data_IF_442972008085
#
_entry.id   IF_442972008085
#
_cell.length_a   1.000
_cell.length_b   1.000
_cell.length_c   1.000
_cell.angle_alpha   90.00
_cell.angle_beta   90.00
_cell.angle_gamma   90.00
#
_symmetry.space_group_name_H-M   'P 1'
#
loop_
_entity.id
_entity.type
_entity.pdbx_description
1 polymer ?
#
# COMPACT_ATOMS: atom_id res chain seq x y z
N UNK A 1 -8.67 -13.56 19.41
CA UNK A 1 -9.07 -12.37 18.76
C UNK A 1 -8.28 -11.76 18.22
N UNK A 2 -7.10 -11.22 19.02
CA UNK A 2 -6.03 -10.38 18.53
C UNK A 2 -5.37 -10.70 17.72
N UNK A 3 -4.80 -12.36 17.88
CA UNK A 3 -3.80 -12.98 16.80
C UNK A 3 -4.64 -12.99 15.58
N UNK A 4 -6.11 -13.07 15.13
CA UNK A 4 -6.49 -13.34 14.12
C UNK A 4 -6.32 -11.59 13.60
N UNK A 5 -6.44 -10.61 14.17
CA UNK A 5 -6.47 -8.95 13.28
C UNK A 5 -5.26 -9.07 13.06
N UNK A 6 -4.25 -9.73 13.63
CA UNK A 6 -2.74 -9.76 13.63
C UNK A 6 -2.35 -10.16 12.10
N UNK A 7 -3.26 -11.30 12.22
CA UNK A 7 -2.98 -12.69 10.62
C UNK A 7 -3.84 -11.87 9.74
N UNK A 8 -4.60 -11.13 9.66
CA UNK A 8 -5.04 -10.54 8.67
C UNK A 8 -4.30 -9.60 8.48
N UNK A 9 -3.77 -8.18 9.40
CA UNK A 9 -3.06 -7.28 9.06
C UNK A 9 -1.66 -7.59 8.23
N UNK A 10 -1.10 -8.86 8.45
CA UNK A 10 0.20 -9.44 8.00
C UNK A 10 -0.12 -9.96 6.44
N UNK A 11 -1.61 -10.75 5.94
CA UNK A 11 -1.86 -10.66 4.74
C UNK A 11 -2.44 -9.65 3.91
N UNK A 12 -2.64 -8.01 4.76
CA UNK A 12 -3.06 -6.97 4.42
C UNK A 12 -1.47 -6.46 3.69
N UNK A 13 -0.95 -6.75 5.11
CA UNK A 13 1.23 -6.29 4.35
C UNK A 13 1.87 -7.01 3.57
N UNK A 14 1.23 -8.26 3.52
CA UNK A 14 1.72 -8.91 1.85
C UNK A 14 1.35 -8.79 0.54
N UNK A 15 -0.56 -8.58 0.80
CA UNK A 15 -0.82 -7.83 -0.37
C UNK A 15 0.19 -6.61 -0.71
N UNK A 16 0.19 -5.87 -0.26
CA UNK A 16 0.53 -4.47 -0.17
C UNK A 16 2.11 -4.58 -0.86
N UNK A 17 3.25 -5.30 -0.29
CA UNK A 17 4.49 -5.40 -0.60
C UNK A 17 4.54 -6.29 -2.13
N UNK A 18 3.71 -7.24 -2.35
CA UNK A 18 3.21 -8.00 -3.20
C UNK A 18 3.37 -7.62 -4.81
N UNK A 19 1.74 -6.45 -4.22
CA UNK A 19 2.01 -5.87 -5.68
C UNK A 19 2.55 -4.95 -5.81
N UNK A 20 3.77 -4.22 -4.78
CA UNK A 20 4.42 -3.03 -5.54
C UNK A 20 6.23 -3.82 -5.40
N UNK A 21 5.90 -5.12 -5.43
CA UNK A 21 7.13 -5.50 -5.62
C UNK A 21 6.79 -6.42 -7.66
N UNK A 22 5.81 -6.51 -7.71
CA UNK A 22 5.02 -6.82 -8.73
C UNK A 22 5.63 -5.83 -9.81
N UNK A 23 5.46 -4.52 -9.53
CA UNK A 23 5.47 -3.27 -10.58
C UNK A 23 7.02 -3.52 -11.14
N UNK A 24 7.95 -3.91 -10.05
CA UNK A 24 9.54 -3.87 -10.42
C UNK A 24 9.52 -4.86 -11.63
N UNK A 25 8.85 -5.94 -12.20
CA UNK A 25 8.84 -6.80 -13.20
C UNK A 25 8.05 -6.37 -14.15
N UNK A 26 7.36 -5.63 -13.55
CA UNK A 26 6.03 -5.02 -15.03
C UNK A 26 7.42 -3.56 -15.68
N UNK A 27 7.78 -3.19 -14.97
CA UNK A 27 8.76 -1.95 -15.73
C UNK A 27 9.23 -2.29 -17.05
N UNK A 28 10.24 -2.67 -17.36
CA UNK A 28 10.27 -3.42 -18.62
C UNK A 28 9.35 -3.39 -19.79
N UNK A 29 8.35 -3.90 -19.60
CA UNK A 29 7.45 -4.14 -19.98
C UNK A 29 6.47 -2.74 -20.45
N UNK A 30 6.51 -2.21 -19.44
CA UNK A 30 5.77 -0.55 -19.34
C UNK A 30 6.57 -0.01 -20.61
N UNK A 31 8.20 -0.22 -20.49
CA UNK A 31 9.10 0.82 -21.10
C UNK A 31 8.98 0.49 -22.65
N UNK A 32 8.38 -0.89 -23.58
CA UNK A 32 8.53 -1.27 -24.41
C UNK A 32 7.10 -0.95 -25.12
N UNK A 33 5.70 -1.24 -23.74
CA UNK A 33 4.75 -0.87 -24.15
C UNK A 33 4.17 0.71 -24.69
N UNK A 34 4.93 1.67 -23.82
CA UNK A 34 4.79 2.88 -24.10
C UNK A 34 5.82 3.55 -24.81
N UNK A 35 6.98 3.20 -25.44
CA UNK A 35 7.96 3.02 -25.96
C UNK A 35 8.44 4.64 -25.66
N UNK A 36 8.85 4.13 -24.20
CA UNK A 36 9.26 5.34 -23.19
C UNK A 36 10.83 4.90 -22.64
N UNK A 37 11.19 6.31 -22.17
CA UNK A 37 12.87 5.98 -20.92
C UNK A 37 12.28 5.14 -19.82
N UNK A 38 13.21 4.18 -19.54
CA UNK A 38 13.31 3.31 -18.51
C UNK A 38 13.33 4.47 -17.40
N UNK A 39 13.56 5.47 -17.13
CA UNK A 39 13.65 6.58 -16.18
C UNK A 39 12.20 7.07 -15.66
N UNK A 40 11.57 7.33 -17.20
CA UNK A 40 9.83 7.66 -17.04
C UNK A 40 9.31 6.42 -16.09
N UNK A 41 9.51 5.33 -16.96
CA UNK A 41 8.11 4.24 -16.39
C UNK A 41 8.81 4.37 -14.46
N UNK A 42 10.35 4.30 -14.03
CA UNK A 42 10.74 4.07 -12.99
C UNK A 42 9.94 5.33 -11.82
N UNK A 43 9.80 6.37 -12.61
CA UNK A 43 9.06 6.99 -11.75
C UNK A 43 7.69 6.95 -11.44
N UNK A 44 7.04 6.23 -11.84
CA UNK A 44 5.85 5.60 -11.04
C UNK A 44 5.57 5.21 -10.07
N UNK A 45 6.34 4.27 -10.51
CA UNK A 45 6.82 3.87 -8.60
C UNK A 45 7.42 4.22 -7.44
N UNK A 46 8.20 5.03 -7.99
CA UNK A 46 9.13 6.02 -7.04
C UNK A 46 7.88 7.01 -6.73
N UNK A 47 6.98 7.66 -7.38
CA UNK A 47 5.85 8.12 -7.04
C UNK A 47 5.08 7.64 -5.56
N UNK A 48 5.01 6.26 -6.38
CA UNK A 48 3.78 5.96 -5.72
C UNK A 48 4.16 5.54 -4.52
N UNK A 49 5.69 5.42 -3.98
CA UNK A 49 6.36 4.91 -2.98
C UNK A 49 6.48 6.44 -2.16
N UNK A 50 6.92 7.40 -2.67
CA UNK A 50 7.03 9.09 -2.30
C UNK A 50 5.50 9.14 -1.62
N UNK A 51 4.56 9.30 -2.41
CA UNK A 51 2.89 9.19 -1.60
C UNK A 51 3.05 8.25 -0.05
N UNK A 52 3.24 7.08 -0.81
CA UNK A 52 3.30 6.29 0.68
C UNK A 52 3.72 6.76 2.05
N UNK A 53 4.57 6.77 1.85
CA UNK A 53 5.46 7.59 2.76
C UNK A 53 4.68 9.37 3.56
N UNK A 54 4.81 10.10 2.57
CA UNK A 54 4.48 11.06 2.59
C UNK A 54 2.74 11.55 3.43
N UNK A 55 1.93 10.60 2.79
CA UNK A 55 0.22 10.30 3.17
C UNK A 55 0.69 9.38 4.67
N UNK A 56 1.67 8.84 5.01
CA UNK A 56 1.31 7.84 5.87
C UNK A 56 0.73 9.09 7.11
N UNK A 57 1.32 9.88 8.32
CA UNK A 57 0.85 10.76 9.17
C UNK A 57 -0.70 11.20 8.58
N UNK A 58 -0.69 11.20 7.65
CA UNK A 58 -2.37 11.82 6.94
C UNK A 58 -3.24 10.76 7.14
N UNK A 59 -3.10 9.30 6.94
CA UNK A 59 -3.77 7.85 7.26
C UNK A 59 -3.73 7.81 8.52
N UNK A 60 -2.57 7.85 9.14
CA UNK A 60 -2.84 7.49 10.80
C UNK A 60 -3.91 8.70 11.40
N UNK A 61 -4.01 9.88 11.20
CA UNK A 61 -4.80 10.59 11.39
C UNK A 61 -6.59 10.13 11.51
N UNK A 62 -6.45 9.84 10.36
CA UNK A 62 -7.97 9.41 9.68
C UNK A 62 -8.34 8.48 10.37
N UNK A 63 -7.65 7.03 10.64
CA UNK A 63 -7.25 6.00 11.24
C UNK A 63 -7.84 6.47 12.52
N UNK A 64 -7.59 7.63 13.19
CA UNK A 64 -8.02 7.62 14.69
C UNK A 64 -9.54 8.71 14.71
N UNK A 65 -9.89 9.30 13.50
CA UNK A 65 -10.79 9.73 13.53
C UNK A 65 -11.68 8.96 13.28
N UNK A 66 -11.59 7.99 11.99
CA UNK A 66 -12.97 7.59 11.32
C UNK A 66 -13.02 5.95 12.06
N UNK A 67 -11.66 4.99 12.51
CA UNK A 67 -11.47 4.07 12.93
C UNK A 67 -10.86 3.39 12.38
N UNK A 68 -10.26 2.28 12.48
CA UNK A 68 -9.36 0.98 11.69
C UNK A 68 -10.27 0.32 10.94
N UNK A 69 -11.57 -0.28 11.07
CA UNK A 69 -12.27 -1.14 10.35
C UNK A 69 -12.44 -0.41 9.01
N UNK A 70 -12.92 0.92 9.31
CA UNK A 70 -13.67 1.61 8.15
C UNK A 70 -12.14 2.22 7.08
N UNK A 71 -11.52 3.04 8.11
CA UNK A 71 -10.65 2.82 6.91
C UNK A 71 -9.62 2.01 5.91
N UNK A 72 -9.44 0.66 6.62
CA UNK A 72 -9.04 -0.38 6.26
C UNK A 72 -9.74 -0.88 5.27
N UNK A 73 -11.01 -1.05 5.02
CA UNK A 73 -11.89 -1.33 4.21
C UNK A 73 -12.05 0.05 2.99
N UNK A 74 -11.95 0.87 3.24
CA UNK A 74 -11.85 2.49 1.89
C UNK A 74 -10.19 2.42 1.96
N UNK A 75 -9.41 1.63 2.06
CA UNK A 75 -8.15 1.62 1.08
C UNK A 75 -8.46 0.30 0.37
N UNK A 76 -8.48 -0.70 0.80
CA UNK A 76 -8.37 -1.35 0.07
C UNK A 76 -9.37 -1.56 -1.63
N UNK A 77 -10.34 -0.98 -1.37
CA UNK A 77 -11.27 -0.68 -2.49
C UNK A 77 -10.74 0.48 -3.41
N UNK A 78 -10.08 1.21 -2.73
CA UNK A 78 -9.12 2.61 -3.27
C UNK A 78 -7.89 1.54 -4.05
N UNK A 79 -7.53 0.74 -3.56
CA UNK A 79 -6.41 0.09 -4.09
C UNK A 79 -6.60 -0.48 -5.24
N UNK A 80 -8.31 -1.38 -5.16
CA UNK A 80 -8.81 -2.23 -6.69
C UNK A 80 -8.98 -1.20 -7.68
N UNK A 81 -9.66 0.05 -7.14
CA UNK A 81 -9.97 1.23 -8.08
C UNK A 81 -8.46 1.63 -8.50
N UNK A 82 -7.53 1.71 -8.11
CA UNK A 82 -5.93 2.56 -8.66
C UNK A 82 -5.78 1.27 -9.60
N UNK A 83 -5.35 0.30 -9.33
CA UNK A 83 -5.19 -0.86 -9.96
C UNK A 83 -5.90 -0.94 -11.52
N UNK A 84 -7.16 -0.96 -11.10
CA UNK A 84 -8.82 -0.98 -12.16
C UNK A 84 -8.36 -0.11 -12.83
N UNK A 85 -8.35 1.33 -12.97
CA UNK A 85 -8.03 2.33 -13.58
C UNK A 85 -6.87 2.23 -14.18
N UNK A 86 -5.61 1.74 -13.68
CA UNK A 86 -4.50 2.28 -14.29
C UNK A 86 -4.25 0.24 -15.41
N UNK A 87 -5.21 -0.21 -15.05
CA UNK A 87 -5.13 -1.31 -16.40
C UNK A 87 -5.94 -0.71 -17.60
N UNK A 88 -6.97 0.57 -17.92
CA UNK A 88 -7.43 1.08 -18.90
C UNK A 88 -6.25 2.62 -19.45
N UNK A 89 -5.23 2.59 -18.72
CA UNK A 89 -4.73 3.84 -19.15
C UNK A 89 -3.89 3.44 -20.32
N UNK A 90 -3.77 4.56 -21.38
CA UNK A 90 -2.93 4.25 -22.60
C UNK A 90 -2.03 5.12 -22.44
N UNK A 91 -1.79 6.14 -21.26
CA UNK A 91 -1.23 7.34 -21.35
C UNK A 91 0.01 7.52 -19.96
N UNK A 92 1.47 7.29 -20.28
CA UNK A 92 2.28 6.99 -18.90
C UNK A 92 1.76 8.49 -18.12
N UNK A 93 1.53 9.51 -18.14
CA UNK A 93 0.89 10.73 -17.18
C UNK A 93 -0.26 10.16 -16.06
N UNK A 94 -1.13 9.80 -17.16
CA UNK A 94 -2.29 9.32 -16.43
C UNK A 94 -2.01 8.00 -15.05
N UNK A 95 -0.78 6.98 -15.83
CA UNK A 95 -0.64 6.06 -14.99
C UNK A 95 0.20 6.49 -13.54
N UNK A 96 1.19 7.79 -13.48
CA UNK A 96 1.17 8.54 -12.17
C UNK A 96 0.34 9.11 -11.58
N UNK A 97 -1.00 9.19 -12.08
CA UNK A 97 -1.82 9.82 -11.47
C UNK A 97 -2.68 8.79 -10.72
N UNK A 98 -3.57 7.74 -11.47
CA UNK A 98 -4.03 6.34 -11.37
C UNK A 98 -2.91 5.37 -10.48
N UNK A 99 -2.08 4.81 -10.68
CA UNK A 99 -1.02 3.83 -9.63
C UNK A 99 0.01 4.94 -9.10
N UNK A 100 0.60 5.81 -9.30
CA UNK A 100 1.49 6.84 -8.59
C UNK A 100 0.67 6.89 -7.25
N UNK A 101 -0.55 8.38 -7.44
CA UNK A 101 -0.73 9.56 -6.45
C UNK A 101 -1.82 8.35 -5.74
N UNK A 102 -3.05 7.45 -6.62
CA UNK A 102 -3.84 6.91 -6.03
C UNK A 102 -3.87 5.69 -5.14
N UNK A 103 -2.59 4.66 -5.62
CA UNK A 103 -2.48 3.34 -5.23
C UNK A 103 -1.25 3.88 -3.97
N UNK A 104 -0.40 5.18 -4.36
CA UNK A 104 0.46 5.34 -2.91
C UNK A 104 -0.80 6.24 -1.56
N UNK A 105 -1.80 6.70 -2.33
CA UNK A 105 -2.58 6.96 -1.10
C UNK A 105 -3.21 5.35 -0.34
N UNK A 106 -3.78 4.71 -0.94
CA UNK A 106 -4.41 3.34 -0.53
C UNK A 106 -3.34 2.59 0.48
N UNK A 107 -2.29 2.34 -0.65
CA UNK A 107 -1.18 2.15 0.17
C UNK A 107 -0.41 2.83 1.53
N UNK A 108 -0.28 4.11 1.89
CA UNK A 108 -0.24 4.58 3.10
C UNK A 108 -0.76 4.05 4.11
N UNK A 109 -2.24 4.06 3.43
CA UNK A 109 -3.42 3.87 4.60
C UNK A 109 -3.51 2.30 5.50
N UNK A 110 -2.81 1.36 4.15
CA UNK A 110 -2.89 -0.18 4.45
C UNK A 110 -1.39 -0.06 5.45
N UNK A 111 -0.40 0.37 5.49
CA UNK A 111 0.99 0.30 5.97
C UNK A 111 0.56 1.08 7.80
N UNK A 112 0.08 2.26 7.88
CA UNK A 112 -0.54 2.83 8.68
C UNK A 112 -1.38 2.27 9.98
N UNK A 113 -2.34 1.27 8.74
CA UNK A 113 -3.44 0.81 10.08
C UNK A 113 -2.90 -0.65 10.53
N UNK A 114 -1.85 -1.48 9.84
CA UNK A 114 -1.20 -2.64 9.87
C UNK A 114 -0.46 -2.20 11.38
N UNK A 115 0.27 -1.47 11.10
CA UNK A 115 0.96 -0.88 12.35
C UNK A 115 0.10 -0.83 13.99
N UNK A 116 -1.01 0.73 13.50
CA UNK A 116 -2.16 0.88 14.25
C UNK A 116 -2.99 -0.24 15.24
N UNK A 117 -3.59 -1.60 14.73
CA UNK A 117 -3.63 -2.75 14.95
C UNK A 117 -3.04 -3.14 15.94
N UNK A 118 -1.86 -3.29 15.83
CA UNK A 118 -0.82 -3.87 16.60
C UNK A 118 -0.74 -3.43 18.35
N UNK A 119 -1.06 -1.84 17.93
CA UNK A 119 -1.05 -0.81 19.19
C UNK A 119 -2.22 -0.91 20.14
N UNK A 120 -3.47 -0.83 18.94
CA UNK A 120 -4.38 -1.19 20.04
C UNK A 120 -4.90 -2.44 20.56
N UNK A 121 -4.87 -3.51 19.94
CA UNK A 121 -4.88 -4.77 19.98
C UNK A 121 -4.22 -5.60 20.93
N UNK A 122 -2.66 -5.31 21.15
CA UNK A 122 -1.50 -5.89 21.97
C UNK A 122 -1.58 -5.27 23.38
N UNK A 123 -1.25 -5.44 24.70
CA UNK A 123 -0.86 -5.13 25.52
C UNK A 123 0.82 -4.73 25.17
N UNK A 124 1.64 -3.70 25.87
CA UNK A 124 2.92 -3.39 25.85
C UNK A 124 3.73 -3.97 25.44
N UNK A 125 3.87 -5.58 26.24
CA UNK A 125 4.92 -6.44 26.28
C UNK A 125 4.74 -7.39 25.14
N UNK A 126 3.66 -7.49 24.23
CA UNK A 126 3.25 -8.40 23.04
C UNK A 126 3.26 -7.46 21.43
N UNK A 127 3.14 -5.91 21.50
CA UNK A 127 3.13 -5.61 20.54
C UNK A 127 4.31 -5.10 19.79
N UNK A 128 5.78 -5.58 19.79
CA UNK A 128 6.56 -5.47 18.89
C UNK A 128 7.06 -7.37 18.47
N UNK A 129 6.77 -8.01 19.21
CA UNK A 129 6.02 -9.20 18.41
C UNK A 129 5.26 -9.51 17.58
N UNK A 130 4.14 -8.49 18.06
CA UNK A 130 2.86 -8.89 16.76
C UNK A 130 3.20 -7.51 15.30
N UNK A 131 4.32 -6.60 15.67
CA UNK A 131 4.15 -5.82 14.86
C UNK A 131 5.34 -6.68 13.87
N UNK A 132 6.24 -7.33 14.38
CA UNK A 132 7.36 -8.17 14.06
C UNK A 132 6.38 -9.15 12.73
N UNK A 133 5.71 -9.58 13.23
CA UNK A 133 4.88 -10.79 12.83
C UNK A 133 3.90 -10.13 11.19
N UNK A 134 3.45 -9.27 11.60
CA UNK A 134 2.85 -8.21 10.64
C UNK A 134 3.54 -7.94 9.53
N UNK A 135 4.98 -7.43 10.19
CA UNK A 135 5.50 -6.72 9.17
C UNK A 135 6.44 -8.04 8.19
N UNK A 136 6.35 -9.28 8.90
CA UNK A 136 7.30 -10.33 8.59
C UNK A 136 6.47 -10.96 7.35
N UNK A 137 4.81 -10.84 7.07
CA UNK A 137 4.31 -10.61 5.84
C UNK A 137 4.64 -9.75 4.52
N UNK A 138 5.31 -8.48 4.55
CA UNK A 138 5.54 -7.32 3.61
C UNK A 138 7.13 -8.16 3.25
N UNK A 139 7.86 -9.25 4.12
CA UNK A 139 9.39 -9.26 3.57
C UNK A 139 9.15 -10.78 3.14
N UNK A 140 8.60 -11.47 2.66
CA UNK A 140 8.69 -12.74 2.06
C UNK A 140 7.82 -12.21 0.16
#
# INVERSE_FOLDING_TARGET
WAWLVCFSAAIMNFMHFGFSQSFGVFLPVLGDYFNEDKEKTAWVGSIAIAFTFLMSPVAVRMSQRFGLRLVTMCSGALLVISLVTSSFVEDLVYLYFSYGVLFGIGASSILSNSFLVCVWYFSPGKRSLAMGIAASGGSI
#
